data_IF_152957570614
#
_entry.id   IF_152957570614
#
_cell.length_a   1.000
_cell.length_b   1.000
_cell.length_c   1.000
_cell.angle_alpha   90.00
_cell.angle_beta   90.00
_cell.angle_gamma   90.00
#
_symmetry.space_group_name_H-M   'P 1'
#
loop_
_entity.id
_entity.type
_entity.pdbx_description
1 polymer ?
#
# COMPACT_ATOMS: atom_id res chain seq x y z
N UNK A 1 28.51 27.89 -71.59
CA UNK A 1 27.30 28.71 -71.58
C UNK A 1 26.14 27.58 -70.83
N UNK A 2 25.99 28.55 -69.91
CA UNK A 2 25.13 28.45 -68.71
C UNK A 2 24.74 26.77 -67.52
N UNK A 3 24.95 27.67 -66.43
CA UNK A 3 24.38 26.89 -65.10
C UNK A 3 23.34 26.23 -65.05
N UNK A 4 23.15 25.18 -63.93
CA UNK A 4 21.71 25.26 -63.11
C UNK A 4 22.25 23.73 -62.04
N UNK A 5 22.45 24.24 -61.03
CA UNK A 5 21.76 23.32 -60.05
C UNK A 5 20.75 22.10 -59.33
N UNK A 6 21.14 20.75 -59.22
CA UNK A 6 20.41 19.86 -58.19
C UNK A 6 21.12 20.13 -56.95
N UNK A 7 20.65 19.83 -55.83
CA UNK A 7 20.95 19.77 -54.64
C UNK A 7 20.83 18.08 -54.15
N UNK A 8 21.36 17.03 -53.86
CA UNK A 8 20.70 15.93 -53.04
C UNK A 8 21.23 16.37 -51.60
N UNK A 9 19.89 15.81 -50.66
CA UNK A 9 20.12 15.91 -49.12
C UNK A 9 21.25 14.79 -48.31
N UNK A 10 21.47 15.52 -47.28
CA UNK A 10 22.29 14.64 -46.41
C UNK A 10 21.33 14.16 -45.32
N UNK A 11 21.56 12.74 -44.87
CA UNK A 11 21.44 12.61 -43.61
C UNK A 11 22.55 11.47 -43.06
N UNK A 12 23.21 12.07 -42.75
CA UNK A 12 23.96 11.26 -41.33
C UNK A 12 23.57 11.34 -40.26
N UNK A 13 24.03 9.60 -39.91
CA UNK A 13 23.78 9.22 -39.09
C UNK A 13 24.27 9.72 -37.67
N UNK A 14 23.91 9.31 -36.54
CA UNK A 14 24.61 9.09 -35.40
C UNK A 14 24.07 8.21 -33.98
N UNK A 15 24.59 6.44 -34.61
CA UNK A 15 24.08 6.08 -32.83
C UNK A 15 25.00 6.65 -32.05
N UNK A 16 24.77 7.23 -31.21
CA UNK A 16 25.39 7.58 -29.99
C UNK A 16 24.78 7.42 -28.28
N UNK A 17 24.90 5.92 -28.21
CA UNK A 17 24.97 5.68 -26.49
C UNK A 17 26.16 6.45 -25.92
N UNK A 18 25.36 7.60 -25.26
CA UNK A 18 26.45 8.20 -23.72
C UNK A 18 25.97 8.30 -22.74
N UNK A 19 25.95 7.46 -21.40
CA UNK A 19 25.57 7.26 -20.36
C UNK A 19 26.16 8.68 -19.87
N UNK A 20 25.69 9.45 -18.95
CA UNK A 20 26.06 10.42 -17.90
C UNK A 20 25.11 10.18 -16.60
N UNK A 21 25.93 9.67 -15.86
CA UNK A 21 25.73 9.65 -14.43
C UNK A 21 26.25 10.88 -13.95
N UNK A 22 24.77 11.65 -13.18
CA UNK A 22 25.01 12.61 -12.25
C UNK A 22 26.34 13.37 -11.61
N UNK A 23 25.78 14.75 -11.50
CA UNK A 23 26.21 15.53 -10.28
C UNK A 23 25.39 16.78 -10.38
N UNK A 24 24.36 17.06 -9.13
CA UNK A 24 23.84 18.37 -9.10
C UNK A 24 24.82 19.09 -8.51
N UNK A 25 24.54 20.71 -9.07
CA UNK A 25 25.19 21.70 -8.50
C UNK A 25 24.40 23.13 -9.09
N UNK A 26 23.42 23.83 -8.24
CA UNK A 26 23.21 24.91 -8.59
C UNK A 26 23.28 26.45 -9.33
N UNK A 27 22.81 26.93 -10.38
CA UNK A 27 23.70 28.30 -11.13
C UNK A 27 22.50 28.87 -11.85
N UNK A 28 21.66 29.65 -11.58
CA UNK A 28 20.61 30.96 -12.51
C UNK A 28 20.54 30.66 -13.92
N UNK A 29 19.46 30.86 -14.22
CA UNK A 29 18.73 31.85 -15.20
C UNK A 29 18.40 31.17 -16.68
N UNK A 30 17.34 30.64 -16.74
CA UNK A 30 16.97 30.92 -18.00
C UNK A 30 15.38 30.03 -18.30
N UNK A 31 14.33 30.97 -18.57
CA UNK A 31 13.08 30.02 -18.82
C UNK A 31 12.86 29.27 -19.41
N UNK A 32 12.83 28.17 -18.60
CA UNK A 32 12.06 26.69 -19.13
C UNK A 32 11.72 25.93 -18.23
N UNK A 33 10.31 26.02 -17.85
CA UNK A 33 9.76 25.12 -16.98
C UNK A 33 10.64 23.30 -16.87
N UNK A 34 11.47 22.77 -16.70
CA UNK A 34 12.01 21.48 -16.38
C UNK A 34 10.37 21.43 -15.74
N UNK A 35 9.84 21.03 -15.59
CA UNK A 35 8.66 19.83 -15.41
C UNK A 35 9.37 18.64 -14.83
N UNK A 36 9.99 18.44 -14.01
CA UNK A 36 9.89 17.13 -13.64
C UNK A 36 8.96 16.21 -14.08
N UNK A 37 8.85 15.11 -15.13
CA UNK A 37 7.58 14.72 -15.37
C UNK A 37 7.78 13.53 -14.89
N UNK A 38 6.95 13.53 -13.49
CA UNK A 38 7.03 12.05 -12.72
C UNK A 38 6.40 11.57 -13.79
N UNK A 39 7.27 10.53 -14.38
CA UNK A 39 6.50 9.25 -15.28
C UNK A 39 5.79 8.51 -14.14
N UNK A 40 4.66 8.53 -14.12
CA UNK A 40 3.99 7.94 -12.95
C UNK A 40 4.61 6.29 -12.81
N UNK A 41 5.04 6.22 -12.17
CA UNK A 41 5.79 5.00 -11.44
C UNK A 41 4.98 3.63 -11.66
N UNK A 42 4.41 2.91 -12.41
CA UNK A 42 3.18 1.94 -12.23
C UNK A 42 3.76 0.99 -11.24
N UNK A 43 2.48 0.83 -10.27
CA UNK A 43 3.17 -0.16 -9.13
C UNK A 43 2.31 -1.88 -9.63
N UNK A 44 2.47 -2.66 -9.60
CA UNK A 44 1.89 -3.98 -9.50
C UNK A 44 0.98 -4.42 -8.52
N UNK A 45 -0.40 -4.14 -8.65
CA UNK A 45 -1.03 -4.75 -7.93
C UNK A 45 -1.66 -6.36 -7.88
N UNK A 46 -1.23 -7.43 -7.10
CA UNK A 46 -1.95 -8.75 -6.92
C UNK A 46 -3.07 -9.13 -6.04
N UNK A 47 -3.75 -9.55 -6.50
CA UNK A 47 -4.76 -10.26 -5.46
C UNK A 47 -4.96 -11.49 -5.45
N UNK A 48 -4.35 -12.31 -5.15
CA UNK A 48 -4.46 -13.68 -4.54
C UNK A 48 -5.33 -14.51 -3.64
N UNK A 49 -5.88 -15.29 -4.59
CA UNK A 49 -6.60 -16.05 -3.29
C UNK A 49 -5.86 -17.40 -2.33
N UNK A 50 -6.38 -17.50 -1.62
CA UNK A 50 -6.18 -18.54 -0.50
C UNK A 50 -7.05 -20.16 -0.67
N UNK A 51 -6.06 -20.82 -0.87
CA UNK A 51 -7.24 -22.40 -1.02
C UNK A 51 -7.63 -22.36 -1.89
N UNK A 52 -9.02 -23.19 -1.55
CA UNK A 52 -10.34 -23.46 -2.29
C UNK A 52 -11.41 -22.18 -2.43
N UNK A 53 -11.17 -21.42 -1.38
CA UNK A 53 -12.07 -20.40 -1.10
C UNK A 53 -12.20 -19.53 -2.34
N UNK A 54 -13.49 -18.31 -2.43
CA UNK A 54 -13.31 -17.32 -3.74
C UNK A 54 -13.04 -16.32 -2.70
N UNK A 55 -11.92 -15.40 -3.67
CA UNK A 55 -11.49 -13.95 -2.93
C UNK A 55 -11.52 -12.89 -4.33
N UNK A 56 -13.13 -12.03 -3.73
CA UNK A 56 -13.24 -10.91 -4.19
C UNK A 56 -12.86 -9.47 -3.68
N UNK A 57 -12.28 -8.51 -4.81
CA UNK A 57 -11.79 -7.51 -4.73
C UNK A 57 -12.52 -6.73 -5.24
N UNK A 58 -12.49 -5.43 -4.55
CA UNK A 58 -13.43 -3.76 -5.76
C UNK A 58 -11.96 -2.99 -4.78
N UNK A 59 -11.07 -2.69 -5.64
CA UNK A 59 -10.04 -1.69 -5.89
C UNK A 59 -9.88 -0.25 -6.48
N UNK A 60 -9.79 1.21 -5.73
CA UNK A 60 -10.08 2.09 -6.54
C UNK A 60 -8.63 3.07 -6.06
N UNK A 61 -8.05 3.42 -6.86
CA UNK A 61 -6.68 4.31 -6.93
C UNK A 61 -6.97 5.61 -7.19
N UNK A 62 -5.94 6.76 -7.00
CA UNK A 62 -6.00 8.16 -6.98
C UNK A 62 -5.52 8.26 -8.08
N UNK A 63 -4.62 7.06 -9.01
CA UNK A 63 -4.20 7.78 -10.84
C UNK A 63 -5.25 6.59 -11.12
N UNK A 64 -3.94 5.75 -12.43
CA UNK A 64 -4.94 5.20 -13.53
C UNK A 64 -4.46 3.74 -12.80
N UNK A 65 -5.73 2.67 -13.42
CA UNK A 65 -5.60 1.44 -13.04
C UNK A 65 -5.33 0.60 -14.61
N UNK A 66 -5.00 -0.03 -14.56
CA UNK A 66 -4.51 -1.08 -15.99
C UNK A 66 -4.16 -2.34 -15.29
N UNK A 67 -4.83 -3.30 -16.71
CA UNK A 67 -4.65 -4.95 -16.53
C UNK A 67 -3.39 -5.21 -17.29
N UNK A 68 -2.90 -6.24 -16.58
CA UNK A 68 -1.65 -6.73 -17.03
C UNK A 68 -2.37 -8.22 -18.21
N UNK A 69 -1.52 -8.13 -19.44
CA UNK A 69 -2.18 -7.96 -20.93
C UNK A 69 -2.34 -9.53 -20.77
N UNK A 70 -2.66 -10.56 -20.10
CA UNK A 70 -2.80 -12.05 -20.49
C UNK A 70 -3.59 -12.59 -19.30
N UNK A 71 -4.88 -12.57 -18.76
CA UNK A 71 -5.82 -13.22 -17.85
C UNK A 71 -7.43 -13.30 -18.62
N UNK A 72 -7.88 -13.79 -17.99
CA UNK A 72 -9.00 -14.47 -18.35
C UNK A 72 -10.14 -13.97 -17.63
N UNK A 73 -10.90 -13.35 -18.54
CA UNK A 73 -11.63 -12.00 -18.88
C UNK A 73 -12.94 -12.36 -17.67
N UNK A 74 -12.57 -12.51 -16.88
CA UNK A 74 -14.05 -12.19 -15.26
C UNK A 74 -13.64 -11.41 -14.56
N UNK A 75 -12.67 -10.51 -14.74
CA UNK A 75 -12.43 -9.45 -13.86
C UNK A 75 -13.04 -7.64 -14.76
N UNK A 76 -13.43 -7.15 -14.10
CA UNK A 76 -14.21 -5.53 -14.58
C UNK A 76 -13.43 -4.49 -14.10
N UNK A 77 -13.22 -3.99 -14.94
CA UNK A 77 -12.56 -2.36 -14.83
C UNK A 77 -14.22 -1.69 -15.13
N UNK A 78 -14.28 -1.30 -13.68
CA UNK A 78 -15.40 -0.34 -13.51
C UNK A 78 -15.50 1.35 -14.22
N UNK A 79 -14.05 1.79 -14.38
CA UNK A 79 -13.84 2.65 -14.73
C UNK A 79 -12.39 2.48 -15.05
N UNK A 80 -11.76 4.05 -15.18
CA UNK A 80 -10.50 4.19 -15.29
C UNK A 80 -9.37 3.98 -14.11
N UNK A 81 -9.83 3.89 -12.94
CA UNK A 81 -9.18 4.04 -11.56
C UNK A 81 -9.91 2.95 -10.55
N UNK A 82 -10.90 2.53 -10.87
CA UNK A 82 -11.74 1.06 -10.09
C UNK A 82 -11.95 0.06 -11.03
N UNK A 83 -11.31 -1.49 -10.38
CA UNK A 83 -11.26 -2.26 -10.77
C UNK A 83 -12.53 -2.96 -9.41
N UNK A 84 -13.00 -4.39 -10.12
CA UNK A 84 -13.79 -5.43 -9.61
C UNK A 84 -13.24 -6.54 -9.93
N UNK A 85 -12.84 -8.24 -9.10
CA UNK A 85 -12.85 -9.31 -9.53
C UNK A 85 -12.85 -10.27 -8.91
N UNK A 86 -12.41 -11.35 -9.11
CA UNK A 86 -12.63 -13.10 -8.05
C UNK A 86 -11.81 -13.16 -8.50
N UNK A 87 -10.92 -14.13 -7.68
CA UNK A 87 -10.20 -14.92 -7.51
C UNK A 87 -9.87 -16.31 -6.98
N UNK A 88 -9.71 -17.52 -7.20
CA UNK A 88 -10.17 -18.62 -6.30
C UNK A 88 -9.35 -19.85 -6.74
N UNK A 89 -9.07 -20.77 -5.64
CA UNK A 89 -8.51 -21.79 -5.80
C UNK A 89 -6.84 -21.74 -5.90
N UNK A 90 -6.66 -20.95 -5.27
CA UNK A 90 -4.89 -20.31 -5.36
C UNK A 90 -4.77 -19.56 -6.68
N UNK A 91 -5.91 -19.14 -7.38
CA UNK A 91 -5.32 -18.51 -9.05
C UNK A 91 -5.31 -16.62 -8.09
N UNK A 92 -4.93 -16.10 -8.81
CA UNK A 92 -4.59 -14.67 -8.76
C UNK A 92 -4.94 -13.68 -9.48
N UNK A 93 -4.98 -12.29 -9.83
CA UNK A 93 -5.28 -11.15 -10.71
C UNK A 93 -4.44 -9.93 -10.35
N UNK A 94 -4.04 -9.73 -11.75
CA UNK A 94 -2.56 -8.76 -11.82
C UNK A 94 -3.38 -7.38 -12.41
N UNK A 95 -3.00 -6.40 -11.36
CA UNK A 95 -3.21 -4.90 -12.11
C UNK A 95 -2.04 -3.84 -12.24
N UNK A 96 -1.71 -3.30 -12.88
CA UNK A 96 -1.07 -2.40 -12.92
C UNK A 96 -1.68 -0.81 -12.59
N UNK A 97 -0.94 -0.39 -11.52
CA UNK A 97 -1.57 1.30 -10.78
C UNK A 97 -1.36 2.31 -10.78
N UNK A 98 -1.14 3.73 -10.87
CA UNK A 98 -0.53 4.80 -10.64
C UNK A 98 -1.29 5.45 -9.23
N UNK A 99 -0.47 6.62 -8.75
CA UNK A 99 -0.81 7.11 -7.18
C UNK A 99 -0.67 6.06 -5.95
N UNK A 100 -1.81 6.24 -5.43
CA UNK A 100 -2.02 5.76 -4.25
C UNK A 100 -4.01 4.72 -4.21
N UNK A 101 -3.98 3.78 -3.31
CA UNK A 101 -5.19 3.12 -3.45
C UNK A 101 -5.84 4.08 -2.45
N UNK A 102 -7.21 4.21 -2.69
CA UNK A 102 -8.41 5.18 -2.23
C UNK A 102 -9.15 4.27 -1.57
N UNK A 103 -9.44 2.96 -2.22
CA UNK A 103 -10.38 2.17 -1.47
C UNK A 103 -10.12 0.51 -1.78
N UNK A 104 -10.04 -0.05 -0.65
CA UNK A 104 -10.07 -1.30 -1.07
C UNK A 104 -11.08 -2.39 0.29
N UNK A 105 -11.80 -2.63 -0.94
CA UNK A 105 -12.54 -3.86 -0.35
C UNK A 105 -12.24 -5.25 -0.41
N UNK A 106 -12.45 -6.10 0.35
CA UNK A 106 -12.01 -7.43 0.14
C UNK A 106 -13.32 -8.66 0.80
N UNK A 107 -13.29 -9.59 0.21
CA UNK A 107 -13.84 -11.13 0.89
C UNK A 107 -13.73 -12.01 0.34
N UNK A 108 -13.65 -13.24 1.52
CA UNK A 108 -13.11 -14.25 1.22
C UNK A 108 -11.20 -14.11 1.63
N UNK A 109 -10.97 -15.55 2.15
CA UNK A 109 -9.36 -15.59 2.22
C UNK A 109 -8.78 -15.40 0.88
N UNK A 110 -7.62 -14.49 0.90
CA UNK A 110 -6.80 -14.47 0.01
C UNK A 110 -5.54 -12.58 0.60
N UNK A 111 -4.63 -12.68 -0.01
CA UNK A 111 -3.99 -11.85 -0.24
C UNK A 111 -3.84 -10.66 -1.04
N UNK A 112 -3.14 -9.85 -0.62
CA UNK A 112 -3.22 -8.46 -1.80
C UNK A 112 -1.79 -7.86 -1.49
N UNK A 113 -0.86 -7.89 -2.86
CA UNK A 113 0.33 -8.05 -2.89
C UNK A 113 0.70 -6.69 -3.64
N UNK A 114 1.53 -5.71 -3.15
CA UNK A 114 1.56 -4.17 -3.99
C UNK A 114 3.31 -4.65 -4.31
N UNK A 115 4.23 -4.92 -5.82
CA UNK A 115 5.69 -4.75 -6.35
C UNK A 115 5.85 -6.39 -5.63
N UNK A 116 4.50 -7.45 -5.29
CA UNK A 116 5.71 -8.43 -4.66
C UNK A 116 5.47 -8.44 -3.20
N UNK A 117 5.31 -7.29 -2.13
CA UNK A 117 5.52 -7.40 -0.79
C UNK A 117 3.85 -7.80 -0.10
N UNK A 118 3.18 -8.34 0.81
CA UNK A 118 2.12 -8.20 1.16
C UNK A 118 1.75 -7.22 2.20
N UNK A 119 0.97 -6.35 1.33
CA UNK A 119 0.00 -5.43 2.47
C UNK A 119 -1.37 -5.48 3.18
N UNK A 120 -2.23 -6.45 2.39
CA UNK A 120 -3.03 -7.48 2.93
C UNK A 120 -3.29 -8.89 3.20
N UNK A 121 -4.00 -9.34 4.12
CA UNK A 121 -3.68 -10.93 4.04
C UNK A 121 -4.96 -10.94 5.13
N UNK A 122 -6.07 -11.78 4.37
CA UNK A 122 -7.13 -12.31 4.72
C UNK A 122 -7.31 -13.66 5.60
N UNK A 123 -6.14 -14.39 5.34
CA UNK A 123 -6.07 -15.63 5.65
C UNK A 123 -6.55 -15.98 7.08
N UNK A 124 -6.96 -17.04 7.44
CA UNK A 124 -7.58 -17.02 8.81
C UNK A 124 -6.27 -17.43 9.33
N UNK A 125 -5.53 -18.68 8.92
CA UNK A 125 -4.54 -19.36 9.44
C UNK A 125 -3.11 -18.80 10.18
N UNK A 126 -3.17 -17.19 9.70
CA UNK A 126 -1.82 -16.85 9.82
C UNK A 126 -1.65 -16.45 11.63
N UNK A 127 -0.73 -17.47 11.85
CA UNK A 127 -0.43 -17.15 13.22
C UNK A 127 -0.05 -15.92 13.97
N UNK A 128 -0.38 -15.19 14.64
CA UNK A 128 -0.37 -13.45 15.39
C UNK A 128 0.97 -13.71 16.23
N UNK A 129 1.95 -13.84 15.47
CA UNK A 129 3.75 -13.90 16.45
C UNK A 129 3.89 -12.26 16.89
N UNK A 130 3.34 -11.68 15.99
CA UNK A 130 3.84 -10.23 16.74
C UNK A 130 2.95 -9.85 17.78
N UNK A 131 3.65 -9.32 18.58
CA UNK A 131 3.09 -7.86 19.79
C UNK A 131 3.40 -6.79 19.70
N UNK A 132 2.10 -5.95 19.57
CA UNK A 132 2.31 -3.98 20.08
C UNK A 132 2.17 -4.18 21.40
N UNK A 133 2.31 -2.95 22.28
CA UNK A 133 2.52 -2.68 23.48
C UNK A 133 2.24 -1.30 23.15
N UNK A 134 1.53 -0.64 23.45
CA UNK A 134 0.95 0.86 23.58
C UNK A 134 1.32 1.67 25.22
N UNK A 135 1.62 2.73 25.36
CA UNK A 135 1.64 3.24 26.90
C UNK A 135 1.73 4.58 26.38
N UNK A 136 0.66 5.01 27.26
CA UNK A 136 0.47 6.96 27.52
C UNK A 136 0.34 7.15 28.85
N UNK A 137 0.58 8.13 29.60
CA UNK A 137 0.21 9.04 30.86
C UNK A 137 -0.72 9.60 30.58
N UNK A 138 -0.72 10.44 29.62
CA UNK A 138 -2.33 11.11 29.40
C UNK A 138 -3.48 10.32 28.33
N UNK A 139 -4.34 10.58 28.38
CA UNK A 139 -5.00 9.72 27.48
C UNK A 139 -5.13 10.23 26.12
N UNK A 140 -4.23 9.29 25.36
CA UNK A 140 -4.11 9.52 23.89
C UNK A 140 -4.98 8.58 23.02
N UNK A 141 -6.25 8.53 22.04
CA UNK A 141 -6.72 8.21 20.74
C UNK A 141 -5.50 7.58 19.80
N UNK A 142 -5.56 6.54 19.40
CA UNK A 142 -4.55 6.08 17.95
C UNK A 142 -5.28 5.12 17.47
N UNK A 143 -4.88 5.44 16.33
CA UNK A 143 -5.06 4.75 14.94
C UNK A 143 -4.10 4.00 14.48
N UNK A 144 -4.07 2.51 13.78
CA UNK A 144 -3.33 1.87 13.45
C UNK A 144 -3.51 0.47 12.45
N UNK A 145 -2.68 0.41 11.80
CA UNK A 145 -3.60 -1.17 10.39
C UNK A 145 -2.19 -1.67 10.30
N UNK A 146 -2.23 -2.73 10.51
CA UNK A 146 -1.86 -4.16 9.82
C UNK A 146 -1.71 -4.53 8.48
N UNK A 147 -0.55 -4.90 7.75
CA UNK A 147 -1.06 -6.17 6.66
C UNK A 147 -1.56 -6.99 6.63
N UNK A 148 -1.48 -7.86 7.76
CA UNK A 148 -2.39 -9.23 7.85
C UNK A 148 -3.40 -8.96 9.05
N UNK A 149 -3.26 -10.37 9.67
CA UNK A 149 -4.06 -10.10 10.74
C UNK A 149 -3.83 -9.21 12.52
N UNK A 150 -5.13 -9.17 13.12
CA UNK A 150 -4.97 -8.38 14.38
C UNK A 150 -5.78 -8.71 15.68
N UNK A 151 -5.62 -9.08 16.87
CA UNK A 151 -5.87 -9.31 17.13
C UNK A 151 -6.14 -7.99 19.18
N UNK A 152 -7.14 -7.89 19.61
CA UNK A 152 -6.65 -7.41 20.51
C UNK A 152 -6.38 -8.54 22.11
N UNK A 153 -4.69 -8.27 22.69
CA UNK A 153 -4.04 -8.42 23.68
C UNK A 153 -4.89 -9.04 25.11
N UNK A 154 -4.23 -9.08 26.02
CA UNK A 154 -5.18 -9.36 27.57
C UNK A 154 -5.30 -7.81 28.32
N UNK A 155 -4.79 -6.77 27.22
CA UNK A 155 -4.75 -5.94 28.00
C UNK A 155 -5.59 -4.46 27.71
N UNK A 156 -5.72 -5.13 25.85
CA UNK A 156 -6.69 -4.17 25.07
C UNK A 156 -7.88 -3.91 25.20
N UNK A 157 -8.74 -2.92 24.92
CA UNK A 157 -9.89 -3.14 25.50
C UNK A 157 -10.87 -2.96 26.58
N UNK A 158 -9.57 -3.40 27.59
CA UNK A 158 -10.47 -3.91 28.88
C UNK A 158 -11.40 -3.02 29.64
N UNK A 159 -11.67 -1.52 28.83
CA UNK A 159 -12.56 -0.39 29.40
C UNK A 159 -13.71 -0.36 28.11
N UNK A 160 -13.52 -1.55 27.40
CA UNK A 160 -14.93 -0.82 26.00
C UNK A 160 -13.97 0.19 24.82
N UNK A 161 -13.22 0.81 25.29
CA UNK A 161 -13.24 1.95 24.12
C UNK A 161 -12.18 1.60 22.88
N UNK A 162 -11.51 0.19 23.03
CA UNK A 162 -10.56 -0.35 21.57
C UNK A 162 -11.76 -0.94 20.83
N UNK A 163 -11.74 -0.66 19.48
CA UNK A 163 -12.20 -1.72 18.35
C UNK A 163 -11.35 -2.36 17.12
N UNK A 164 -11.61 -3.63 16.86
CA UNK A 164 -10.41 -3.77 15.90
C UNK A 164 -11.80 -3.90 14.70
N UNK A 165 -11.52 -3.94 13.46
CA UNK A 165 -12.65 -3.57 12.01
C UNK A 165 -11.17 -4.36 11.00
N UNK A 166 -11.32 -5.52 10.99
CA UNK A 166 -10.76 -6.08 10.20
C UNK A 166 -9.09 -6.31 10.29
N UNK A 167 -8.21 -5.44 9.80
CA UNK A 167 -7.16 -5.70 10.23
C UNK A 167 -6.72 -3.32 10.48
N UNK A 168 -7.32 -3.14 11.14
CA UNK A 168 -7.44 -1.83 11.05
C UNK A 168 -7.86 -1.49 12.94
N UNK A 169 -7.21 -0.80 13.50
CA UNK A 169 -7.29 -0.53 15.21
C UNK A 169 -7.44 0.86 15.47
N UNK A 170 -8.35 0.99 16.20
CA UNK A 170 -8.71 2.32 16.80
C UNK A 170 -9.09 1.98 18.05
N UNK A 171 -8.47 3.11 19.41
CA UNK A 171 -8.35 2.64 20.56
C UNK A 171 -8.15 4.69 21.22
N UNK A 172 -8.29 4.15 22.50
CA UNK A 172 -7.68 5.22 23.46
C UNK A 172 -6.97 4.27 24.66
N UNK A 173 -5.05 4.90 24.92
CA UNK A 173 -4.43 4.66 25.98
C UNK A 173 -4.18 5.58 27.17
N UNK A 174 -3.92 5.02 28.24
CA UNK A 174 -3.52 6.36 29.29
C UNK A 174 -4.78 6.99 29.57
N UNK A 175 -4.15 7.42 31.23
CA UNK A 175 -5.28 8.37 31.76
C UNK A 175 -6.27 7.03 32.64
N UNK A 176 -7.52 7.66 32.77
CA UNK A 176 -8.45 6.71 33.89
C UNK A 176 -9.63 6.94 32.83
N UNK A 177 -10.47 5.70 32.97
CA UNK A 177 -12.36 5.76 32.77
C UNK A 177 -12.95 5.38 33.69
N UNK A 178 -13.92 6.31 34.25
CA UNK A 178 -15.19 5.78 35.46
C UNK A 178 -13.86 4.91 36.34
N UNK A 179 -13.22 5.90 36.85
CA UNK A 179 -11.99 6.05 38.09
C UNK A 179 -11.34 4.30 37.83
N UNK A 180 -11.01 3.78 36.92
CA UNK A 180 -10.14 2.54 36.33
C UNK A 180 -8.92 3.14 35.48
N UNK A 181 -7.65 2.39 35.72
CA UNK A 181 -6.47 2.93 35.67
C UNK A 181 -6.56 2.21 33.61
N UNK A 182 -6.40 2.63 32.89
CA UNK A 182 -6.06 2.45 31.45
C UNK A 182 -4.37 2.91 31.03
N UNK A 183 -3.17 2.45 31.43
CA UNK A 183 -1.90 2.54 30.98
C UNK A 183 -1.63 1.81 29.94
N UNK A 184 -2.15 0.92 29.37
CA UNK A 184 -1.62 -0.37 28.62
C UNK A 184 -2.73 -0.65 27.71
N UNK A 185 -2.09 -1.16 26.47
CA UNK A 185 -2.86 -1.59 25.20
C UNK A 185 -1.94 -2.70 24.88
N UNK A 186 -2.52 -3.81 24.50
CA UNK A 186 -1.72 -5.17 23.92
C UNK A 186 -2.27 -5.41 22.25
N UNK A 187 -1.63 -5.89 21.67
CA UNK A 187 -2.37 -6.08 20.37
C UNK A 187 -1.19 -7.45 20.36
N UNK A 188 -1.90 -8.72 19.41
CA UNK A 188 -1.45 -9.45 18.61
C UNK A 188 -1.63 -9.29 16.94
N UNK A 189 -0.14 -9.83 16.24
CA UNK A 189 -0.46 -9.16 14.89
C UNK A 189 0.30 -10.12 14.56
N UNK A 190 0.06 -10.16 12.71
CA UNK A 190 0.90 -10.66 11.45
C UNK A 190 1.05 -9.84 10.73
N UNK A 191 1.77 -9.69 9.78
CA UNK A 191 2.86 -8.92 8.69
C UNK A 191 2.90 -7.37 9.33
N UNK A 192 3.18 -6.17 8.67
CA UNK A 192 3.75 -5.24 8.70
C UNK A 192 3.27 -4.45 9.27
N UNK A 193 3.01 -3.33 9.99
CA UNK A 193 2.35 -2.01 10.62
C UNK A 193 2.13 -1.10 10.15
N UNK A 194 1.62 -0.17 10.37
CA UNK A 194 1.37 1.61 10.09
C UNK A 194 0.59 2.32 11.15
N UNK A 195 1.18 3.09 10.99
CA UNK A 195 0.53 3.65 11.97
C UNK A 195 -0.13 5.39 11.43
N UNK A 196 -1.39 5.84 11.77
CA UNK A 196 -2.28 6.91 10.75
C UNK A 196 -2.59 8.06 11.91
N UNK A 197 -2.71 7.61 13.10
CA UNK A 197 -3.25 8.85 13.73
C UNK A 197 -2.67 8.37 15.45
N UNK A 198 -2.06 9.56 15.95
CA UNK A 198 -2.05 9.01 17.82
C UNK A 198 -2.14 11.22 18.09
N UNK A 199 -3.17 11.04 18.78
CA UNK A 199 -3.37 12.69 19.39
C UNK A 199 -2.70 13.37 20.30
N UNK A 200 -1.60 12.33 20.87
CA UNK A 200 -0.48 13.08 21.82
C UNK A 200 0.60 12.01 21.20
N UNK A 201 1.10 12.45 22.79
CA UNK A 201 2.50 11.37 23.20
C UNK A 201 2.14 9.85 23.36
N UNK A 202 2.61 8.97 22.54
CA UNK A 202 2.40 7.40 22.76
C UNK A 202 3.92 6.78 22.38
N UNK A 203 3.60 6.07 23.79
CA UNK A 203 4.96 5.02 23.56
C UNK A 203 4.22 3.94 22.48
N UNK A 204 5.41 3.11 21.78
CA UNK A 204 4.82 2.00 20.97
C UNK A 204 6.14 0.92 21.35
N UNK A 205 5.88 -0.33 21.72
CA UNK A 205 6.80 -1.37 21.97
C UNK A 205 6.09 -2.40 21.31
N UNK A 206 7.53 -3.00 20.04
CA UNK A 206 7.22 -4.12 18.98
C UNK A 206 7.52 -4.83 19.55
N UNK A 207 7.29 -6.16 19.76
CA UNK A 207 7.73 -7.41 19.72
C UNK A 207 7.50 -8.18 18.64
N UNK A 208 8.72 -8.44 17.94
CA UNK A 208 8.43 -9.34 16.65
C UNK A 208 9.29 -10.66 16.46
N UNK A 209 8.31 -11.33 16.14
CA UNK A 209 8.71 -13.18 16.38
C UNK A 209 9.74 -13.63 14.97
N UNK A 210 10.46 -13.35 15.09
CA UNK A 210 11.69 -13.81 13.65
C UNK A 210 11.17 -15.57 13.41
N UNK A 211 10.19 -15.73 13.33
CA UNK A 211 10.32 -16.80 13.05
C UNK A 211 9.88 -17.56 11.64
#
# INVERSE_FOLDING_TARGET
>A
MTDETREPEATDGMDRRTVLKGTTAAGLLGAGMVGTASADEWNRLRFRAAGDATFEYRVSVSGELKREANRDGYDTLVDENTAEGAASKGRYDDWLFTGEITELKLSGPGRVLINGEVVEDTTEDEELTNTITLEAEDRVSYKFRVSGRVEKGPKAGTLGVDTVEGNVVRGEVGGTVEGNEDPVDTYRYSGSISFEEASGPLTVTLDIDDS
#
